data_IF_762039782696
#
_entry.id   IF_762039782696
#
_cell.length_a   1.000
_cell.length_b   1.000
_cell.length_c   1.000
_cell.angle_alpha   90.00
_cell.angle_beta   90.00
_cell.angle_gamma   90.00
#
_symmetry.space_group_name_H-M   'P 1'
#
loop_
_entity.id
_entity.type
_entity.pdbx_description
1 polymer ?
#
# COMPACT_ATOMS: atom_id res chain seq x y z
N UNK A 1 24.27 1.75 -15.14
CA UNK A 1 24.99 0.74 -13.74
C UNK A 1 24.04 -0.41 -14.81
N UNK A 2 23.36 -0.57 -15.02
CA UNK A 2 22.77 -1.89 -16.30
C UNK A 2 23.50 -2.19 -17.08
N UNK A 3 23.78 -0.61 -18.03
CA UNK A 3 24.49 -1.06 -19.24
C UNK A 3 25.88 -1.60 -19.18
N UNK A 4 26.59 -0.46 -18.16
CA UNK A 4 27.85 -1.95 -17.52
C UNK A 4 27.86 -3.05 -17.00
N UNK A 5 27.05 -3.43 -16.63
CA UNK A 5 26.23 -5.02 -16.51
C UNK A 5 26.20 -6.07 -17.74
N UNK A 6 25.21 -4.98 -18.27
CA UNK A 6 25.01 -5.42 -19.86
C UNK A 6 26.48 -5.77 -20.76
N UNK A 7 27.77 -4.58 -20.52
CA UNK A 7 28.27 -5.12 -21.24
C UNK A 7 29.86 -6.08 -20.25
N UNK A 8 29.15 -7.25 -19.63
CA UNK A 8 29.70 -8.05 -18.76
C UNK A 8 30.51 -7.74 -18.05
N UNK A 9 30.16 -6.06 -17.25
CA UNK A 9 31.00 -6.16 -16.05
C UNK A 9 30.52 -6.63 -14.70
N UNK A 10 31.79 -6.87 -14.05
CA UNK A 10 31.38 -7.83 -12.80
C UNK A 10 31.23 -6.91 -11.53
N UNK A 11 30.00 -7.22 -10.86
CA UNK A 11 28.99 -6.22 -9.77
C UNK A 11 30.29 -6.10 -8.79
N UNK A 12 31.04 -6.38 -8.71
CA UNK A 12 32.96 -5.58 -8.05
C UNK A 12 33.31 -4.41 -8.32
N UNK A 13 33.92 -4.96 -10.45
CA UNK A 13 33.88 -3.66 -10.81
C UNK A 13 32.86 -2.25 -11.04
N UNK A 14 31.45 -2.64 -10.99
CA UNK A 14 30.76 -1.37 -11.15
C UNK A 14 30.15 -0.90 -9.93
N UNK A 15 30.79 -1.86 -8.54
CA UNK A 15 30.76 -1.17 -7.23
C UNK A 15 31.85 0.28 -6.85
N UNK A 16 32.82 -0.47 -7.62
CA UNK A 16 34.04 0.43 -7.56
C UNK A 16 34.09 1.66 -8.39
N UNK A 17 33.59 1.27 -9.17
CA UNK A 17 33.30 2.70 -10.51
C UNK A 17 32.24 3.66 -9.95
N UNK A 18 31.60 3.45 -9.40
CA UNK A 18 30.07 3.71 -9.12
C UNK A 18 29.90 4.32 -7.49
N UNK A 19 30.88 4.33 -6.79
CA UNK A 19 31.16 4.14 -5.45
C UNK A 19 29.63 4.08 -4.68
N UNK A 20 28.68 3.13 -4.90
CA UNK A 20 27.82 2.48 -4.49
C UNK A 20 27.76 1.62 -3.34
N UNK A 21 27.38 1.14 -2.58
CA UNK A 21 27.50 -0.08 -1.53
C UNK A 21 26.94 -1.79 -2.83
N UNK A 22 27.90 -2.43 -2.81
CA UNK A 22 27.25 -3.93 -3.76
C UNK A 22 26.15 -4.11 -3.50
N UNK A 23 25.62 -3.99 -2.38
CA UNK A 23 24.51 -4.58 -2.01
C UNK A 23 23.36 -4.45 -3.11
N UNK A 24 23.07 -2.64 -3.11
CA UNK A 24 22.62 -1.93 -4.09
C UNK A 24 22.52 -2.15 -5.49
N UNK A 25 23.61 -1.90 -5.40
CA UNK A 25 24.03 -2.57 -7.10
C UNK A 25 23.34 -3.96 -7.58
N UNK A 26 23.66 -4.96 -7.00
CA UNK A 26 22.84 -5.93 -6.84
C UNK A 26 21.29 -5.91 -6.93
N UNK A 27 20.44 -5.31 -6.34
CA UNK A 27 19.20 -4.88 -6.03
C UNK A 27 18.82 -3.71 -7.41
N UNK A 28 19.20 -3.28 -7.81
CA UNK A 28 19.23 -2.34 -8.77
C UNK A 28 19.22 -3.14 -10.10
N UNK A 29 20.29 -4.37 -9.99
CA UNK A 29 20.33 -5.28 -11.11
C UNK A 29 18.83 -6.26 -11.48
N UNK A 30 18.69 -6.73 -10.22
CA UNK A 30 18.36 -7.82 -9.57
C UNK A 30 16.32 -6.95 -10.42
N UNK A 31 16.39 -5.87 -9.83
CA UNK A 31 15.13 -5.19 -10.45
C UNK A 31 15.00 -5.20 -11.24
N UNK A 32 16.13 -4.67 -12.08
CA UNK A 32 15.82 -4.20 -13.82
C UNK A 32 15.82 -5.67 -14.55
N UNK A 33 16.20 -6.79 -14.30
CA UNK A 33 15.83 -8.18 -15.02
C UNK A 33 14.79 -8.27 -14.52
N UNK A 34 14.01 -8.11 -13.33
CA UNK A 34 12.48 -8.97 -12.78
C UNK A 34 11.26 -7.66 -14.14
N UNK A 35 11.80 -5.95 -14.10
CA UNK A 35 10.78 -5.36 -14.20
C UNK A 35 10.90 -4.24 -15.48
N UNK A 36 12.45 -4.95 -15.59
CA UNK A 36 12.82 -3.79 -17.14
C UNK A 36 13.24 -2.30 -16.37
N UNK A 37 13.19 -1.90 -14.95
CA UNK A 37 13.20 -0.58 -14.73
C UNK A 37 14.31 -0.74 -14.07
N UNK A 38 14.71 0.65 -13.78
CA UNK A 38 15.72 0.96 -12.52
C UNK A 38 15.24 2.41 -11.98
N UNK A 39 13.88 2.84 -11.84
CA UNK A 39 13.10 4.03 -11.50
C UNK A 39 12.36 3.38 -10.56
N UNK A 40 12.91 4.20 -9.04
CA UNK A 40 12.25 4.23 -7.72
C UNK A 40 10.52 3.61 -8.07
N UNK A 41 10.36 2.49 -7.48
CA UNK A 41 9.13 1.95 -7.14
C UNK A 41 7.95 2.91 -6.17
N UNK A 42 7.09 3.30 -6.24
CA UNK A 42 6.45 3.94 -5.43
C UNK A 42 5.82 2.62 -3.99
N UNK A 43 6.17 3.11 -2.80
CA UNK A 43 5.80 2.03 -1.68
C UNK A 43 4.80 2.05 -1.52
N UNK A 44 3.89 0.47 -1.54
CA UNK A 44 2.56 0.19 -1.54
C UNK A 44 2.45 0.40 0.11
N UNK A 45 1.77 1.69 0.44
CA UNK A 45 1.10 2.00 1.79
C UNK A 45 0.33 1.20 2.54
N UNK A 46 -0.16 1.11 3.64
CA UNK A 46 -1.66 0.55 4.08
C UNK A 46 -2.60 0.45 2.94
N UNK A 47 -3.27 -0.86 2.47
CA UNK A 47 -4.63 -0.67 2.00
C UNK A 47 -5.51 -0.14 2.75
N UNK A 48 -6.57 0.07 1.86
CA UNK A 48 -7.69 0.45 2.13
C UNK A 48 -8.77 0.14 2.81
N UNK A 49 -9.28 0.58 3.49
CA UNK A 49 -10.06 -0.66 4.39
C UNK A 49 -11.58 -0.21 3.88
N UNK A 50 -11.87 0.58 3.00
CA UNK A 50 -13.28 0.84 2.62
C UNK A 50 -12.79 0.84 0.75
N UNK A 51 -14.06 -0.31 -0.04
CA UNK A 51 -13.96 0.38 -1.22
C UNK A 51 -14.23 1.75 -1.62
N UNK A 52 -14.11 2.38 -2.59
CA UNK A 52 -13.72 3.60 -3.45
C UNK A 52 -15.51 4.03 -3.59
N UNK A 53 -16.48 3.10 -3.87
CA UNK A 53 -18.23 2.98 -3.33
C UNK A 53 -18.39 3.25 -2.56
N UNK A 54 -17.69 2.59 -1.42
CA UNK A 54 -18.05 2.88 0.00
C UNK A 54 -17.94 3.90 0.45
N UNK A 55 -16.79 4.33 0.42
CA UNK A 55 -16.01 5.80 0.81
C UNK A 55 -17.36 6.70 -0.18
N UNK A 56 -17.49 6.81 -1.49
CA UNK A 56 -19.02 7.72 -2.40
C UNK A 56 -19.84 7.67 -1.35
N UNK A 57 -20.49 6.82 -0.99
CA UNK A 57 -21.49 6.47 -0.65
C UNK A 57 -21.74 7.46 1.09
N UNK A 58 -20.83 7.32 1.60
CA UNK A 58 -20.75 8.16 3.42
C UNK A 58 -20.62 9.19 2.77
N UNK A 59 -19.82 9.71 1.97
CA UNK A 59 -19.81 11.19 1.88
C UNK A 59 -21.00 11.69 1.21
N UNK A 60 -21.71 11.12 0.46
CA UNK A 60 -22.74 11.72 -0.44
C UNK A 60 -23.95 11.38 1.03
N UNK A 61 -23.88 10.67 1.91
CA UNK A 61 -25.01 11.11 2.61
C UNK A 61 -24.66 12.04 3.62
N UNK A 62 -23.69 11.95 4.01
CA UNK A 62 -23.23 13.32 4.74
C UNK A 62 -23.38 14.68 4.45
N UNK A 63 -23.03 14.65 3.20
CA UNK A 63 -23.27 15.72 2.46
C UNK A 63 -24.89 16.47 2.59
N UNK A 64 -25.79 15.19 2.22
CA UNK A 64 -27.36 15.06 2.17
C UNK A 64 -28.21 15.73 3.57
N UNK A 65 -26.83 14.99 4.09
CA UNK A 65 -27.71 14.75 5.78
C UNK A 65 -26.41 15.28 6.62
N UNK A 66 -26.00 16.41 6.96
CA UNK A 66 -24.84 16.77 7.74
C UNK A 66 -25.19 16.21 9.60
N UNK A 67 -26.19 15.97 9.65
CA UNK A 67 -26.37 15.66 11.05
C UNK A 67 -26.65 14.27 11.24
N UNK A 68 -26.17 13.06 10.11
CA UNK A 68 -25.95 11.92 10.62
C UNK A 68 -24.67 11.63 10.78
N UNK A 69 -24.79 10.64 11.81
CA UNK A 69 -23.57 10.14 13.05
C UNK A 69 -23.22 8.92 12.51
N UNK A 70 -21.83 8.64 12.67
CA UNK A 70 -20.97 7.88 12.35
C UNK A 70 -21.71 6.31 12.60
N UNK A 71 -22.81 6.39 13.80
CA UNK A 71 -23.14 5.27 14.01
C UNK A 71 -24.80 4.52 12.92
N UNK A 72 -24.45 6.08 12.32
CA UNK A 72 -26.36 5.50 11.17
C UNK A 72 -25.46 5.20 10.33
N UNK A 73 -24.27 5.54 10.03
CA UNK A 73 -23.25 5.18 8.79
C UNK A 73 -22.97 3.92 9.00
N UNK A 74 -22.56 3.15 10.06
CA UNK A 74 -21.66 2.14 10.70
C UNK A 74 -23.30 0.83 9.91
N UNK A 75 -24.10 1.43 10.73
CA UNK A 75 -24.94 0.67 10.37
C UNK A 75 -25.90 0.58 9.13
N UNK A 76 -25.85 1.50 8.38
CA UNK A 76 -25.91 1.39 6.76
C UNK A 76 -25.06 0.27 6.01
N UNK A 77 -23.82 0.78 6.48
CA UNK A 77 -22.80 -0.27 5.96
C UNK A 77 -23.02 -1.95 6.22
N UNK A 78 -23.50 -1.88 7.35
CA UNK A 78 -23.82 -3.50 7.97
C UNK A 78 -24.76 -3.84 7.29
N UNK A 79 -26.14 -2.72 7.27
CA UNK A 79 -27.62 -3.42 5.65
C UNK A 79 -27.12 -3.90 4.71
N UNK A 80 -25.83 -2.80 4.11
CA UNK A 80 -25.16 -3.61 2.65
C UNK A 80 -24.33 -4.37 2.97
N UNK A 81 -24.26 -5.14 3.52
CA UNK A 81 -23.24 -6.54 3.56
C UNK A 81 -22.03 -5.91 3.83
N UNK A 82 -21.39 -4.48 4.01
CA UNK A 82 -20.21 -4.92 4.20
C UNK A 82 -20.26 -5.18 5.80
N UNK A 83 -18.76 -5.38 5.95
CA UNK A 83 -18.41 -5.75 7.36
C UNK A 83 -17.52 -4.81 7.83
N UNK A 84 -17.63 -3.68 9.14
CA UNK A 84 -17.32 -2.87 9.32
C UNK A 84 -17.15 -3.15 10.73
N UNK A 85 -15.39 -2.87 10.99
CA UNK A 85 -15.26 -3.30 12.27
C UNK A 85 -14.86 -1.72 13.33
N UNK A 86 -15.55 -2.32 14.30
CA UNK A 86 -16.32 -1.38 15.20
C UNK A 86 -15.25 -1.27 16.26
N UNK A 87 -14.04 -0.13 16.58
CA UNK A 87 -12.90 -0.16 17.17
C UNK A 87 -13.16 -0.34 18.57
N UNK A 88 -14.59 0.12 19.33
CA UNK A 88 -14.95 0.11 20.14
C UNK A 88 -16.02 -1.47 20.96
N UNK A 89 -16.28 -2.18 19.57
CA UNK A 89 -16.40 -3.46 20.09
C UNK A 89 -15.72 -4.74 20.29
N UNK A 90 -14.15 -4.61 20.10
CA UNK A 90 -13.00 -5.58 20.52
C UNK A 90 -12.81 -5.89 21.96
N UNK A 91 -13.59 -5.02 22.59
CA UNK A 91 -13.47 -5.52 24.06
C UNK A 91 -14.31 -6.65 25.03
N UNK A 92 -15.62 -7.48 24.33
CA UNK A 92 -15.80 -7.87 25.11
C UNK A 92 -16.22 -9.49 24.48
N UNK A 93 -14.86 -10.16 24.71
CA UNK A 93 -15.16 -11.51 24.59
C UNK A 93 -13.24 -12.17 25.44
N UNK A 94 -13.62 -11.50 26.28
CA UNK A 94 -13.26 -12.21 27.54
C UNK A 94 -13.99 -12.39 28.86
N UNK A 95 -14.81 -13.88 28.64
CA UNK A 95 -15.98 -13.98 30.01
C UNK A 95 -15.38 -15.71 30.02
N UNK A 96 -15.41 -15.96 31.43
CA UNK A 96 -15.39 -16.87 32.47
C UNK A 96 -15.00 -18.43 31.88
#
# INVERSE_FOLDING_TARGET
MVDLHKSDSSLGAITKRQKVPRSSVQTIVCKYKHHGTTQPSYRSGRRRVLSPRNECTLVQKVQINPRTTAKDLVKMMEETGTEVSNIYSKTSHISS
#
